data_IF_759850062045
#
_entry.id   IF_759850062045
#
_cell.length_a   1.000
_cell.length_b   1.000
_cell.length_c   1.000
_cell.angle_alpha   90.00
_cell.angle_beta   90.00
_cell.angle_gamma   90.00
#
_symmetry.space_group_name_H-M   'P 1'
#
loop_
_entity.id
_entity.type
_entity.pdbx_description
1 polymer ?
#
# COMPACT_ATOMS: atom_id res chain seq x y z
N UNK A 1 -4.60 30.12 -92.28
CA UNK A 1 -5.70 29.28 -91.79
C UNK A 1 -4.74 27.97 -91.76
N UNK A 2 -4.00 27.78 -90.54
CA UNK A 2 -3.47 25.98 -90.49
C UNK A 2 -4.62 25.26 -89.89
N UNK A 3 -4.95 24.37 -90.83
CA UNK A 3 -6.08 23.34 -89.94
C UNK A 3 -5.11 22.27 -89.98
N UNK A 4 -4.13 22.16 -89.31
CA UNK A 4 -3.74 20.37 -89.31
C UNK A 4 -4.68 19.56 -88.99
N UNK A 5 -5.69 19.02 -90.02
CA UNK A 5 -6.69 17.19 -89.56
C UNK A 5 -5.51 16.56 -88.67
N UNK A 6 -5.64 16.67 -87.43
CA UNK A 6 -5.07 15.67 -86.71
C UNK A 6 -6.15 14.36 -87.00
N UNK A 7 -5.06 13.33 -88.15
CA UNK A 7 -6.29 11.94 -88.16
C UNK A 7 -5.80 10.96 -87.20
N UNK A 8 -7.11 11.02 -86.88
CA UNK A 8 -7.40 9.70 -85.73
C UNK A 8 -7.20 8.66 -85.98
N UNK A 9 -6.40 7.48 -85.79
CA UNK A 9 -6.15 6.16 -86.19
C UNK A 9 -7.00 5.15 -85.52
N UNK A 10 -7.89 4.49 -86.11
CA UNK A 10 -8.74 3.14 -85.89
C UNK A 10 -7.97 2.02 -86.26
N UNK A 11 -7.67 1.12 -84.79
CA UNK A 11 -7.56 -0.40 -84.99
C UNK A 11 -8.69 -0.78 -84.69
N UNK A 12 -8.92 -1.69 -85.55
CA UNK A 12 -10.00 -2.97 -85.86
C UNK A 12 -9.10 -3.97 -85.29
N UNK A 13 -9.75 -4.95 -84.33
CA UNK A 13 -9.94 -6.42 -84.11
C UNK A 13 -10.66 -7.22 -84.43
N UNK A 14 -10.95 -8.27 -84.98
CA UNK A 14 -11.91 -8.73 -85.15
C UNK A 14 -11.82 -10.53 -84.58
N UNK A 15 -12.34 -10.96 -83.39
CA UNK A 15 -12.13 -11.69 -82.59
C UNK A 15 -12.45 -13.33 -83.33
N UNK A 16 -12.24 -14.57 -83.07
CA UNK A 16 -12.36 -16.05 -84.01
C UNK A 16 -13.95 -15.81 -83.55
N UNK A 17 -15.07 -15.46 -82.90
CA UNK A 17 -16.44 -15.68 -82.53
C UNK A 17 -16.79 -14.65 -82.93
N UNK A 18 -16.33 -13.84 -83.49
CA UNK A 18 -17.54 -12.61 -84.17
C UNK A 18 -17.27 -11.56 -83.78
N UNK A 19 -16.34 -11.10 -82.32
CA UNK A 19 -17.11 -9.90 -81.93
C UNK A 19 -15.47 -8.97 -82.62
N UNK A 20 -16.08 -7.54 -82.70
CA UNK A 20 -15.06 -6.55 -82.92
C UNK A 20 -15.13 -5.55 -82.25
N UNK A 21 -13.72 -5.44 -82.02
CA UNK A 21 -13.20 -4.40 -80.91
C UNK A 21 -12.16 -3.72 -81.64
N UNK A 22 -12.22 -2.51 -81.61
CA UNK A 22 -11.68 -1.05 -82.02
C UNK A 22 -10.75 -0.58 -80.67
N UNK A 23 -9.37 -0.35 -81.56
CA UNK A 23 -9.13 1.47 -80.72
C UNK A 23 -8.75 2.49 -81.41
N UNK A 24 -9.21 3.17 -80.80
CA UNK A 24 -9.16 5.13 -81.50
C UNK A 24 -8.05 5.40 -80.84
N UNK A 25 -7.01 5.93 -81.40
CA UNK A 25 -5.55 6.80 -81.90
C UNK A 25 -5.98 8.35 -82.31
N UNK A 26 -5.95 8.97 -81.09
CA UNK A 26 -5.84 10.28 -81.49
C UNK A 26 -5.01 10.98 -81.56
N UNK A 27 -3.54 10.60 -80.87
CA UNK A 27 -1.94 10.91 -80.98
C UNK A 27 -1.77 9.88 -80.74
N UNK A 28 -0.88 9.71 -80.93
CA UNK A 28 0.65 8.43 -81.31
C UNK A 28 1.60 8.73 -80.18
N UNK A 29 1.49 8.00 -79.51
CA UNK A 29 2.61 7.93 -78.50
C UNK A 29 3.76 8.52 -78.57
N UNK A 30 4.30 10.00 -78.46
CA UNK A 30 5.41 10.78 -79.13
C UNK A 30 6.86 9.87 -78.81
N UNK A 31 6.72 9.24 -77.54
CA UNK A 31 7.96 8.05 -76.90
C UNK A 31 7.33 6.89 -77.40
N UNK A 32 7.16 6.01 -78.24
CA UNK A 32 7.09 4.65 -78.57
C UNK A 32 7.82 3.60 -77.15
N UNK A 33 8.47 4.05 -76.48
CA UNK A 33 9.47 3.10 -74.93
C UNK A 33 8.34 3.08 -74.39
N UNK A 34 8.01 1.53 -74.56
CA UNK A 34 7.43 0.95 -73.11
C UNK A 34 7.63 1.72 -71.39
N UNK A 35 6.38 2.08 -70.96
CA UNK A 35 6.54 2.53 -69.53
C UNK A 35 7.48 1.91 -68.68
N UNK A 36 8.69 3.29 -68.49
CA UNK A 36 9.90 2.81 -67.69
C UNK A 36 9.99 2.42 -66.53
N UNK A 37 9.03 2.82 -65.84
CA UNK A 37 8.64 2.24 -64.47
C UNK A 37 7.88 1.26 -63.69
N UNK A 38 8.03 -0.28 -64.45
CA UNK A 38 6.89 -1.60 -63.84
C UNK A 38 8.20 -1.72 -62.80
N UNK A 39 7.60 -1.77 -61.64
CA UNK A 39 8.06 -2.18 -59.97
C UNK A 39 8.99 -3.85 -60.63
N UNK A 40 10.34 -3.70 -60.98
CA UNK A 40 10.99 -4.64 -61.15
C UNK A 40 10.52 -6.19 -60.42
N UNK A 41 9.87 -6.82 -61.02
CA UNK A 41 9.65 -8.28 -60.79
C UNK A 41 10.59 -8.76 -60.44
N UNK A 42 10.79 -9.30 -59.74
CA UNK A 42 12.12 -10.09 -58.70
C UNK A 42 13.01 -10.83 -59.73
N UNK A 43 13.68 -10.11 -60.17
CA UNK A 43 14.86 -10.84 -61.18
C UNK A 43 15.06 -12.20 -60.55
N UNK A 44 15.18 -12.84 -59.50
CA UNK A 44 15.57 -14.20 -59.34
C UNK A 44 14.04 -15.07 -59.11
N UNK A 45 13.73 -16.16 -59.52
CA UNK A 45 12.95 -17.03 -58.67
C UNK A 45 13.62 -17.35 -57.74
N UNK A 46 12.48 -16.85 -56.45
CA UNK A 46 12.48 -16.93 -54.92
C UNK A 46 12.58 -18.74 -54.94
N UNK A 47 13.56 -19.04 -54.23
CA UNK A 47 13.72 -20.82 -54.20
C UNK A 47 12.51 -21.09 -52.91
N UNK A 48 12.52 -22.29 -53.11
CA UNK A 48 11.75 -23.05 -51.53
C UNK A 48 12.67 -22.96 -50.20
N UNK A 49 13.96 -22.62 -50.69
CA UNK A 49 14.85 -22.52 -49.25
C UNK A 49 14.91 -21.15 -48.55
N UNK A 50 14.80 -19.90 -49.56
CA UNK A 50 14.72 -18.85 -49.25
C UNK A 50 13.18 -18.29 -48.72
N UNK A 51 12.25 -19.01 -49.10
CA UNK A 51 10.63 -18.92 -48.20
C UNK A 51 11.11 -19.45 -47.24
N UNK A 52 11.70 -20.59 -47.16
CA UNK A 52 11.37 -21.45 -45.29
C UNK A 52 12.47 -20.93 -44.48
N UNK A 53 13.65 -19.88 -45.25
CA UNK A 53 14.49 -19.10 -44.49
C UNK A 53 13.54 -17.43 -43.70
N UNK A 54 12.78 -17.05 -44.95
CA UNK A 54 11.98 -15.92 -44.64
C UNK A 54 10.82 -16.33 -43.08
N UNK A 55 10.28 -17.47 -43.54
CA UNK A 55 9.11 -18.23 -42.52
C UNK A 55 10.25 -18.23 -41.28
N UNK A 56 11.30 -18.86 -41.11
CA UNK A 56 12.06 -19.06 -39.69
C UNK A 56 12.06 -17.88 -39.22
N UNK A 57 12.85 -17.00 -40.13
CA UNK A 57 12.87 -15.50 -39.17
C UNK A 57 11.79 -15.14 -38.67
N UNK A 58 10.76 -14.99 -39.54
CA UNK A 58 8.98 -14.62 -39.18
C UNK A 58 8.65 -15.07 -37.55
N UNK A 59 8.89 -16.49 -37.67
CA UNK A 59 8.82 -17.34 -36.44
C UNK A 59 9.48 -17.38 -35.31
N UNK A 60 10.73 -16.74 -35.81
CA UNK A 60 11.98 -16.16 -34.29
C UNK A 60 11.56 -15.19 -34.06
N UNK A 61 11.27 -14.15 -34.94
CA UNK A 61 10.42 -12.52 -34.42
C UNK A 61 9.30 -13.03 -33.41
N UNK A 62 8.29 -14.01 -33.55
CA UNK A 62 6.95 -14.11 -32.54
C UNK A 62 7.66 -14.55 -31.64
N UNK A 63 8.68 -15.69 -31.44
CA UNK A 63 9.04 -16.45 -30.52
C UNK A 63 9.77 -15.71 -29.01
N UNK A 64 10.38 -14.35 -29.75
CA UNK A 64 11.18 -13.74 -29.08
C UNK A 64 9.99 -12.40 -28.59
N UNK A 65 9.26 -12.04 -29.04
CA UNK A 65 7.95 -10.73 -28.86
C UNK A 65 7.40 -11.58 -27.92
N UNK A 66 7.21 -13.02 -27.55
CA UNK A 66 6.22 -13.50 -26.62
C UNK A 66 7.13 -13.78 -25.40
N UNK A 67 8.61 -14.09 -25.79
CA UNK A 67 9.45 -14.24 -24.43
C UNK A 67 9.58 -12.96 -23.51
N UNK A 68 9.67 -12.07 -24.43
CA UNK A 68 10.06 -10.51 -24.10
C UNK A 68 8.74 -9.98 -23.33
N UNK A 69 7.16 -10.15 -23.51
CA UNK A 69 5.92 -10.35 -23.15
C UNK A 69 5.90 -10.73 -21.68
N UNK A 70 6.60 -12.15 -21.76
CA UNK A 70 6.04 -12.92 -20.79
C UNK A 70 7.34 -12.46 -19.52
N UNK A 71 8.39 -12.26 -19.93
CA UNK A 71 9.46 -11.22 -18.72
C UNK A 71 9.17 -10.38 -18.58
N UNK A 72 8.57 -9.70 -19.31
CA UNK A 72 7.68 -8.28 -18.59
C UNK A 72 6.85 -8.60 -17.55
N UNK A 73 5.82 -9.08 -18.18
CA UNK A 73 4.74 -9.59 -17.06
C UNK A 73 5.69 -10.08 -15.77
N UNK A 74 6.43 -11.56 -15.92
CA UNK A 74 7.60 -11.79 -14.60
C UNK A 74 7.76 -10.63 -13.94
N UNK A 75 8.62 -9.45 -14.19
CA UNK A 75 9.20 -8.38 -13.75
C UNK A 75 7.82 -7.47 -13.32
N UNK A 76 6.84 -7.71 -13.81
CA UNK A 76 5.66 -6.33 -13.01
C UNK A 76 5.45 -7.65 -11.86
N UNK A 77 4.58 -8.41 -11.51
CA UNK A 77 4.54 -8.81 -10.72
C UNK A 77 5.30 -9.52 -9.67
N UNK A 78 6.54 -9.91 -9.92
CA UNK A 78 7.67 -9.41 -8.62
C UNK A 78 7.98 -8.09 -8.19
N UNK A 79 7.44 -7.08 -9.26
CA UNK A 79 7.52 -5.77 -8.26
C UNK A 79 6.28 -5.93 -7.62
N UNK A 80 5.10 -6.07 -8.16
CA UNK A 80 4.30 -5.87 -7.10
C UNK A 80 3.96 -6.59 -5.80
N UNK A 81 4.65 -8.25 -5.91
CA UNK A 81 4.72 -8.72 -4.93
C UNK A 81 6.01 -8.60 -3.74
N UNK A 82 6.73 -7.63 -3.93
CA UNK A 82 7.63 -6.80 -2.99
C UNK A 82 7.50 -5.86 -2.77
N UNK A 83 6.03 -5.03 -3.50
CA UNK A 83 5.56 -4.13 -3.18
C UNK A 83 4.62 -4.50 -2.20
N UNK A 84 3.92 -5.58 -2.34
CA UNK A 84 2.51 -5.94 -1.12
C UNK A 84 3.59 -6.44 -0.26
N UNK A 85 4.85 -7.15 -0.05
CA UNK A 85 5.64 -7.88 1.03
C UNK A 85 6.34 -6.31 1.73
N UNK A 86 6.84 -5.03 1.52
CA UNK A 86 6.95 -4.24 2.08
C UNK A 86 5.64 -3.42 2.67
N UNK A 87 4.99 -3.55 2.55
CA UNK A 87 3.24 -2.97 2.68
C UNK A 87 3.10 -3.43 3.85
N UNK A 88 3.21 -5.05 3.71
CA UNK A 88 2.59 -5.86 4.92
C UNK A 88 3.41 -5.53 6.34
N UNK A 89 5.10 -5.83 6.20
CA UNK A 89 6.42 -5.32 6.89
C UNK A 89 6.57 -3.94 7.41
N UNK A 90 5.53 -3.01 6.95
CA UNK A 90 5.70 -1.56 7.37
C UNK A 90 4.42 -1.60 8.21
N UNK A 91 3.33 -2.32 8.29
CA UNK A 91 1.96 -2.63 8.73
C UNK A 91 2.17 -3.15 9.86
N UNK A 92 2.75 -4.26 10.19
CA UNK A 92 3.16 -5.50 10.96
C UNK A 92 4.13 -4.24 11.87
N UNK A 93 5.23 -3.46 11.64
CA UNK A 93 5.82 -2.83 12.50
C UNK A 93 5.23 -1.42 13.06
N UNK A 94 4.04 -0.86 12.27
CA UNK A 94 3.00 -0.08 13.23
C UNK A 94 2.44 -0.55 14.46
N UNK A 95 2.16 -1.71 13.93
CA UNK A 95 1.04 -2.46 14.83
C UNK A 95 2.11 -3.37 16.47
N UNK A 96 2.86 -3.68 16.03
CA UNK A 96 4.08 -4.03 16.79
C UNK A 96 4.12 -2.92 17.79
N UNK A 97 4.97 -1.12 17.20
CA UNK A 97 5.15 -0.16 18.01
C UNK A 97 3.79 0.06 18.56
N UNK A 98 2.77 0.23 18.37
CA UNK A 98 1.50 1.10 18.62
C UNK A 98 1.42 0.23 19.79
N UNK A 99 1.25 -1.28 19.87
CA UNK A 99 1.31 -2.65 21.02
C UNK A 99 2.30 -2.50 22.11
N UNK A 100 3.76 -2.14 21.85
CA UNK A 100 4.79 -2.21 22.79
C UNK A 100 4.57 -0.75 23.70
N UNK A 101 4.16 0.77 23.01
CA UNK A 101 3.66 2.08 23.43
C UNK A 101 2.50 2.00 24.73
N UNK A 102 1.37 1.31 24.06
CA UNK A 102 0.48 1.21 25.36
C UNK A 102 0.48 -0.03 26.05
N UNK A 103 1.61 -0.95 25.88
CA UNK A 103 2.14 -1.86 26.89
C UNK A 103 3.03 -1.35 28.08
N UNK A 104 3.52 -0.20 27.82
CA UNK A 104 4.22 0.37 28.21
C UNK A 104 3.75 1.96 29.04
N UNK A 105 2.79 2.12 28.27
CA UNK A 105 2.39 3.29 28.87
C UNK A 105 1.04 2.56 30.49
N UNK A 106 0.70 1.60 29.87
CA UNK A 106 0.07 0.79 31.36
C UNK A 106 0.99 0.13 32.24
N UNK A 107 1.80 -0.46 32.02
CA UNK A 107 2.91 -0.47 33.01
C UNK A 107 3.20 0.46 33.77
N UNK A 108 3.81 1.92 33.45
CA UNK A 108 3.53 3.17 33.83
C UNK A 108 2.63 3.65 34.91
N UNK A 109 1.39 3.48 34.31
CA UNK A 109 0.84 3.65 35.03
C UNK A 109 0.11 3.14 35.91
N UNK A 110 0.44 1.72 36.25
CA UNK A 110 0.37 0.53 36.99
C UNK A 110 1.00 1.03 38.11
N UNK A 111 2.68 0.93 37.85
CA UNK A 111 3.49 1.52 38.98
C UNK A 111 3.49 2.76 39.49
N UNK A 112 3.03 4.07 38.62
CA UNK A 112 2.08 5.46 39.42
C UNK A 112 1.49 5.01 40.56
N UNK A 113 0.46 4.15 39.99
CA UNK A 113 -0.94 3.64 41.30
C UNK A 113 -0.47 2.80 42.31
N UNK A 114 0.17 2.13 41.83
CA UNK A 114 1.14 1.84 43.05
C UNK A 114 1.78 2.25 44.25
N UNK A 115 2.78 3.29 43.82
CA UNK A 115 3.12 4.57 44.35
C UNK A 115 2.31 5.23 45.26
N UNK A 116 1.48 5.52 44.63
CA UNK A 116 0.29 6.19 45.10
C UNK A 116 -0.65 5.58 46.52
N UNK A 117 -0.66 4.32 46.09
CA UNK A 117 -1.87 3.59 46.88
C UNK A 117 -0.79 3.52 48.24
N UNK A 118 0.84 2.72 48.08
CA UNK A 118 1.23 2.81 49.25
C UNK A 118 1.50 3.94 50.32
N UNK A 119 1.72 5.26 49.06
CA UNK A 119 1.36 6.54 50.54
C UNK A 119 0.13 7.03 51.02
N UNK A 120 -0.98 6.91 50.10
CA UNK A 120 -1.80 6.59 51.12
C UNK A 120 -1.97 5.76 52.11
N UNK A 121 -2.08 4.20 51.82
CA UNK A 121 -1.41 3.66 53.14
C UNK A 121 -0.74 3.99 54.27
N UNK A 122 0.64 4.59 54.14
CA UNK A 122 1.27 4.90 55.12
C UNK A 122 0.83 6.20 55.82
N UNK A 123 -0.03 6.88 55.00
CA UNK A 123 -0.86 8.40 55.16
C UNK A 123 -2.10 7.60 56.56
N UNK A 124 -2.39 6.87 56.16
CA UNK A 124 -3.86 5.79 56.77
C UNK A 124 -3.36 5.64 58.27
N UNK A 125 -2.33 4.52 58.14
CA UNK A 125 -1.16 4.02 59.40
C UNK A 125 -1.02 5.38 60.01
N UNK A 126 -0.84 6.16 59.80
CA UNK A 126 -0.15 7.24 60.35
C UNK A 126 -1.01 8.26 61.24
N UNK A 127 -2.71 8.52 60.70
CA UNK A 127 -3.66 8.62 60.77
C UNK A 127 -4.57 7.94 62.16
N UNK A 128 -4.18 6.36 62.05
CA UNK A 128 -4.93 5.90 63.04
C UNK A 128 -4.05 5.26 64.45
N UNK A 129 -2.54 5.95 64.47
CA UNK A 129 -1.33 6.13 65.30
C UNK A 129 -1.80 7.01 65.99
N UNK A 130 -2.04 8.47 65.30
CA UNK A 130 -2.40 9.52 66.25
C UNK A 130 -3.42 9.28 66.84
N UNK A 131 -4.72 8.93 66.06
CA UNK A 131 -6.23 9.07 67.19
C UNK A 131 -6.38 7.98 68.16
N UNK A 132 -4.91 6.71 68.02
CA UNK A 132 -4.92 6.07 68.87
C UNK A 132 -3.73 6.62 70.38
N UNK A 133 -3.26 7.21 69.78
CA UNK A 133 -2.32 8.04 70.96
C UNK A 133 -3.51 9.48 71.34
N UNK A 134 -4.22 9.96 71.14
CA UNK A 134 -5.25 10.42 71.50
C UNK A 134 -6.57 10.31 72.54
N UNK A 135 -6.47 8.84 71.92
CA UNK A 135 -7.52 8.02 72.93
C UNK A 135 -6.66 7.72 74.08
N UNK A 136 -5.86 7.25 74.22
CA UNK A 136 -4.91 6.86 75.17
C UNK A 136 -4.74 8.04 76.62
N UNK A 137 -4.02 9.20 75.37
CA UNK A 137 -4.19 10.55 76.29
C UNK A 137 -6.03 10.89 77.06
N UNK A 138 -6.62 10.68 76.42
CA UNK A 138 -8.10 10.61 76.84
C UNK A 138 -8.33 9.75 77.91
N UNK A 139 -8.26 8.65 78.01
CA UNK A 139 -8.25 7.34 79.02
C UNK A 139 -7.46 7.41 80.28
N UNK A 140 -6.09 8.47 80.20
CA UNK A 140 -5.15 8.92 81.08
C UNK A 140 -5.76 9.57 81.99
N UNK A 141 -6.71 10.72 81.00
CA UNK A 141 -6.96 11.94 81.83
C UNK A 141 -8.17 11.37 82.87
N UNK A 142 -9.08 10.29 82.12
CA UNK A 142 -10.27 10.03 82.83
C UNK A 142 -10.11 9.28 84.30
N UNK A 143 -9.07 8.59 84.17
CA UNK A 143 -8.21 7.90 84.90
C UNK A 143 -8.11 9.29 86.12
N UNK A 144 -7.02 9.91 85.52
CA UNK A 144 -6.86 10.93 86.44
C UNK A 144 -7.53 11.32 87.70
N UNK A 145 -8.63 11.90 86.79
CA UNK A 145 -9.98 12.54 87.21
C UNK A 145 -10.67 11.94 88.63
N UNK A 146 -10.92 10.33 88.36
CA UNK A 146 -11.42 9.19 88.64
C UNK A 146 -10.31 9.55 90.26
N UNK A 147 -8.92 9.12 90.15
CA UNK A 147 -8.01 9.36 91.51
C UNK A 147 -8.26 10.59 92.20
N UNK A 148 -8.57 11.79 91.45
CA UNK A 148 -8.16 12.86 92.40
C UNK A 148 -9.46 13.16 93.35
N UNK A 149 -10.78 12.52 92.22
CA UNK A 149 -12.31 12.49 93.05
C UNK A 149 -11.70 11.73 94.48
N UNK A 150 -11.29 10.27 94.26
CA UNK A 150 -11.51 9.61 95.88
C UNK A 150 -10.56 10.14 96.69
N UNK A 151 -9.12 10.95 96.32
CA UNK A 151 -8.38 11.59 97.29
C UNK A 151 -8.85 12.88 97.70
N UNK A 152 -10.03 13.43 97.67
CA UNK A 152 -10.90 14.49 97.97
C UNK A 152 -12.24 13.89 98.86
N UNK A 153 -12.29 12.56 99.26
CA UNK A 153 -13.81 12.74 99.59
C UNK A 153 -13.18 11.79 101.14
N UNK A 154 -12.23 12.12 101.77
CA UNK A 154 -11.85 11.85 103.26
C UNK A 154 -11.92 12.92 104.03
N UNK A 155 -13.10 13.48 104.85
CA UNK A 155 -13.50 14.35 105.91
C UNK A 155 -13.02 13.63 107.55
N UNK A 156 -11.77 14.21 108.08
CA UNK A 156 -11.77 14.32 109.64
C UNK A 156 -12.74 14.56 110.09
N UNK A 157 -13.33 13.19 110.72
CA UNK A 157 -14.47 13.76 112.02
C UNK A 157 -14.04 12.72 113.17
N UNK A 158 -12.91 12.78 113.62
CA UNK A 158 -12.80 12.38 115.09
C UNK A 158 -12.84 13.66 115.58
N UNK A 159 -13.62 13.17 117.26
CA UNK A 159 -13.77 14.71 118.02
C UNK A 159 -14.93 15.54 118.21
N UNK A 160 -16.13 14.56 118.57
CA UNK A 160 -16.42 15.48 119.53
C UNK A 160 -18.21 14.58 120.03
N UNK A 161 -18.08 13.60 121.22
CA UNK A 161 -19.26 13.87 122.14
C UNK A 161 -19.00 13.19 123.48
N UNK A 162 -18.41 13.96 124.44
CA UNK A 162 -18.76 13.28 125.92
C UNK A 162 -20.21 13.73 126.65
N UNK A 163 -20.49 12.69 127.09
CA UNK A 163 -22.29 12.69 127.91
C UNK A 163 -21.93 11.48 128.33
#
# INVERSE_FOLDING_TARGET
MNTETEHAAVVMNTSPSGNVSFEVIFKPPKNASLPSVVASSPTTPTTVDQINEKLKAAEERRLTAELDKVDKAKVEERVAEAAVRRKAMQLEFQQITQQDIACRMTATQQKRNKLVEERLERIKIHHKRIDGARNKTEEEKDIDIDLAGQITSSPDEEDAKIG
#
